data_IF_911811482425
#
_entry.id   IF_911811482425
#
_cell.length_a   1.000
_cell.length_b   1.000
_cell.length_c   1.000
_cell.angle_alpha   90.00
_cell.angle_beta   90.00
_cell.angle_gamma   90.00
#
_symmetry.space_group_name_H-M   'P 1'
#
loop_
_entity.id
_entity.type
_entity.pdbx_description
1 polymer ?
#
# COMPACT_ATOMS: atom_id res chain seq x y z
N UNK A 1 -20.13 -10.92 -3.50
CA UNK A 1 -18.78 -11.18 -2.05
C UNK A 1 -18.33 -10.07 -1.48
N UNK A 2 -18.44 -10.22 -0.33
CA UNK A 2 -17.88 -9.25 0.69
C UNK A 2 -16.32 -10.07 0.76
N UNK A 3 -15.84 -9.17 0.16
CA UNK A 3 -13.98 -9.42 0.59
C UNK A 3 -13.46 -8.67 1.29
N UNK A 4 -13.05 -8.97 2.04
CA UNK A 4 -12.19 -8.01 3.25
C UNK A 4 -10.94 -7.34 2.53
N UNK A 5 -10.66 -5.96 2.83
CA UNK A 5 -9.50 -5.21 1.90
C UNK A 5 -8.55 -5.59 2.57
N UNK A 6 -7.38 -5.93 2.75
CA UNK A 6 -6.06 -5.74 2.91
C UNK A 6 -5.70 -4.12 3.33
N UNK A 7 -5.73 -4.26 4.61
CA UNK A 7 -5.14 -3.60 5.53
C UNK A 7 -4.07 -3.25 6.44
N UNK A 8 -3.32 -2.09 5.96
CA UNK A 8 -2.00 -1.72 6.77
C UNK A 8 -1.95 -0.23 7.18
N UNK A 9 -1.47 0.00 8.32
CA UNK A 9 -1.04 1.85 8.68
C UNK A 9 -0.06 1.71 9.36
N UNK A 10 0.28 2.86 9.29
CA UNK A 10 1.40 3.48 9.96
C UNK A 10 1.38 4.72 10.43
N UNK A 11 2.28 5.24 11.42
CA UNK A 11 2.43 6.22 11.97
C UNK A 11 2.97 7.54 11.29
N UNK A 12 2.84 8.16 10.39
CA UNK A 12 4.01 9.16 10.50
C UNK A 12 5.39 9.44 11.14
N UNK A 13 6.47 9.11 10.87
CA UNK A 13 7.49 9.64 11.89
C UNK A 13 7.88 11.20 11.55
N UNK A 14 7.89 11.95 11.90
CA UNK A 14 7.94 13.39 11.78
C UNK A 14 9.30 13.74 11.67
N UNK A 15 10.12 12.65 12.77
CA UNK A 15 11.98 12.74 12.10
C UNK A 15 12.17 12.39 11.14
N UNK A 16 11.28 11.66 10.16
CA UNK A 16 11.73 10.76 9.10
C UNK A 16 11.38 11.62 8.02
N UNK A 17 12.88 12.10 6.93
CA UNK A 17 12.82 12.54 5.31
C UNK A 17 11.79 12.59 4.91
N UNK A 18 10.61 11.20 4.65
CA UNK A 18 9.76 11.00 4.07
C UNK A 18 8.36 11.96 4.23
N UNK A 19 8.53 12.59 5.47
CA UNK A 19 7.25 13.07 6.51
C UNK A 19 7.56 15.16 6.43
N UNK A 20 8.53 15.22 5.77
CA UNK A 20 9.37 16.23 5.77
C UNK A 20 8.96 17.46 4.70
N UNK A 21 8.94 18.79 4.61
CA UNK A 21 8.52 19.86 3.37
C UNK A 21 9.09 19.15 2.26
N UNK A 22 8.91 19.40 0.94
CA UNK A 22 9.63 18.62 0.10
C UNK A 22 10.78 19.90 -0.08
N UNK A 23 11.96 19.00 -0.73
CA UNK A 23 13.34 19.74 -1.58
C UNK A 23 13.43 19.45 -2.50
N UNK A 24 12.50 18.40 -3.49
CA UNK A 24 12.47 17.84 -4.68
C UNK A 24 11.00 17.99 -5.14
N UNK A 25 10.87 17.35 -6.21
CA UNK A 25 9.72 16.76 -6.83
C UNK A 25 9.04 16.07 -5.79
N UNK A 26 9.83 14.95 -5.20
CA UNK A 26 8.92 13.50 -4.55
C UNK A 26 10.21 13.55 -3.18
N UNK A 27 9.07 13.29 -2.12
CA UNK A 27 9.45 12.66 -0.77
C UNK A 27 10.26 10.83 -0.57
N UNK A 28 11.05 10.75 0.24
CA UNK A 28 11.35 9.64 0.17
C UNK A 28 10.10 8.59 -0.15
N UNK A 29 10.00 7.68 -0.62
CA UNK A 29 8.67 7.04 -0.13
C UNK A 29 8.22 5.93 1.10
N UNK A 30 7.76 5.92 2.11
CA UNK A 30 7.34 5.47 2.78
C UNK A 30 5.95 4.63 2.57
N UNK A 31 5.92 3.54 3.60
CA UNK A 31 5.00 1.92 3.06
C UNK A 31 4.92 0.94 4.12
N UNK A 32 4.83 -0.28 3.40
CA UNK A 32 5.02 -1.96 4.10
C UNK A 32 5.38 -2.57 3.19
N UNK A 33 6.52 -2.93 2.83
CA UNK A 33 7.17 -3.69 2.14
C UNK A 33 6.36 -4.88 1.75
N UNK A 34 6.05 -5.49 2.97
CA UNK A 34 5.25 -6.88 2.76
C UNK A 34 4.20 -6.70 2.84
N UNK A 35 3.40 -5.96 2.50
CA UNK A 35 2.37 -5.33 2.27
C UNK A 35 0.77 -6.64 1.99
N UNK A 36 1.12 -7.13 1.14
CA UNK A 36 0.54 -8.55 0.42
C UNK A 36 1.14 -9.50 0.00
N UNK A 37 1.00 -10.85 0.19
CA UNK A 37 1.91 -11.86 -0.09
C UNK A 37 1.08 -12.57 -1.60
N UNK A 38 2.11 -12.67 -2.54
CA UNK A 38 2.06 -12.97 -3.58
C UNK A 38 0.53 -14.18 -4.06
N UNK A 39 0.63 -15.03 -2.90
CA UNK A 39 -0.19 -16.10 -3.04
C UNK A 39 -1.47 -15.56 -2.52
N UNK A 40 -1.95 -14.66 -2.02
CA UNK A 40 -3.46 -14.23 -1.84
C UNK A 40 -3.90 -12.97 -2.36
N UNK A 41 -2.89 -12.68 -3.27
CA UNK A 41 -2.95 -11.79 -4.84
C UNK A 41 -3.65 -12.36 -5.71
N UNK A 42 -3.18 -14.04 -5.69
CA UNK A 42 -3.62 -14.25 -7.38
C UNK A 42 -4.10 -15.60 -6.77
N UNK A 43 -4.48 -15.78 -5.48
CA UNK A 43 -5.55 -16.88 -4.95
C UNK A 43 -6.84 -17.22 -5.06
N UNK A 44 -7.64 -18.08 -5.03
CA UNK A 44 -8.66 -18.78 -5.18
C UNK A 44 -9.78 -17.53 -5.63
N UNK A 45 -10.27 -16.88 -4.47
CA UNK A 45 -10.28 -15.49 -3.77
C UNK A 45 -9.21 -14.41 -4.85
N UNK A 46 -9.16 -13.54 -5.70
CA UNK A 46 -7.67 -13.24 -6.47
C UNK A 46 -8.25 -11.81 -6.32
N UNK A 47 -7.39 -10.68 -5.42
CA UNK A 47 -7.64 -9.67 -5.40
C UNK A 47 -7.80 -8.58 -7.08
N UNK A 48 -6.98 -9.42 -8.34
CA UNK A 48 -7.12 -9.35 -9.81
C UNK A 48 -8.58 -9.58 -9.88
N UNK A 49 -8.91 -8.68 -10.96
CA UNK A 49 -10.16 -8.34 -11.86
C UNK A 49 -10.02 -7.86 -12.50
N UNK A 50 -10.47 -8.50 -14.21
CA UNK A 50 -9.80 -8.00 -15.52
C UNK A 50 -8.67 -7.25 -15.33
N UNK A 51 -7.46 -8.66 -15.06
CA UNK A 51 -6.08 -7.95 -14.82
C UNK A 51 -6.15 -6.25 -14.50
N UNK A 52 -6.29 -5.91 -13.52
CA UNK A 52 -6.88 -5.12 -12.86
C UNK A 52 -6.60 -5.19 -11.29
N UNK A 53 -5.78 -4.06 -10.33
CA UNK A 53 -5.69 -3.91 -9.07
C UNK A 53 -6.71 -2.85 -8.51
N UNK A 54 -7.24 -2.79 -7.40
CA UNK A 54 -7.61 -1.83 -6.55
C UNK A 54 -7.24 -1.10 -5.53
N UNK A 55 -6.00 -0.19 -5.49
CA UNK A 55 -5.84 0.33 -3.94
C UNK A 55 -5.87 1.57 -3.65
N UNK A 56 -6.35 1.74 -2.22
CA UNK A 56 -6.73 3.09 -2.04
C UNK A 56 -5.68 3.33 -0.33
N UNK A 57 -5.26 4.62 -0.65
CA UNK A 57 -4.52 5.15 0.08
C UNK A 57 -5.27 6.29 1.03
N UNK A 58 -5.23 6.16 2.40
CA UNK A 58 -6.39 7.13 2.84
C UNK A 58 -5.36 7.98 3.91
#
# INVERSE_FOLDING_TARGET
SNREHIIDAFRPDITSSSFQRPVSEMNIASGCPLFCPLSKLEGKNSYIRDDTIFIKAI
#
